data_IF_188081103022
#
_entry.id   IF_188081103022
#
_cell.length_a   1.000
_cell.length_b   1.000
_cell.length_c   1.000
_cell.angle_alpha   90.00
_cell.angle_beta   90.00
_cell.angle_gamma   90.00
#
_symmetry.space_group_name_H-M   'P 1'
#
loop_
_entity.id
_entity.type
_entity.pdbx_description
1 polymer ?
#
# COMPACT_ATOMS: atom_id res chain seq x y z
N UNK A 1 9.86 -12.59 -36.51
CA UNK A 1 9.98 -13.64 -36.23
C UNK A 1 9.24 -13.93 -34.65
N UNK A 2 8.45 -15.03 -34.68
CA UNK A 2 8.54 -15.74 -33.49
C UNK A 2 9.62 -16.40 -32.54
N UNK A 3 9.60 -16.31 -31.19
CA UNK A 3 10.92 -16.86 -30.82
C UNK A 3 10.40 -18.42 -30.84
N UNK A 4 11.99 -19.41 -30.86
CA UNK A 4 11.82 -20.72 -31.09
C UNK A 4 11.18 -21.09 -29.28
N UNK A 5 10.46 -22.50 -30.08
CA UNK A 5 10.04 -22.90 -28.22
C UNK A 5 11.70 -22.71 -27.62
N UNK A 6 12.98 -23.65 -28.22
CA UNK A 6 14.44 -23.49 -27.18
C UNK A 6 14.20 -22.07 -26.56
N UNK A 7 14.40 -21.30 -27.41
CA UNK A 7 14.80 -19.83 -26.55
C UNK A 7 13.30 -19.80 -25.37
N UNK A 8 12.12 -19.82 -26.04
CA UNK A 8 11.31 -19.51 -24.59
C UNK A 8 11.58 -20.54 -23.66
N UNK A 9 11.79 -21.50 -23.50
CA UNK A 9 12.13 -22.65 -22.68
C UNK A 9 12.97 -22.21 -21.61
N UNK A 10 14.47 -21.37 -22.24
CA UNK A 10 15.22 -21.00 -21.99
C UNK A 10 15.21 -19.59 -21.20
N UNK A 11 14.48 -19.06 -21.82
CA UNK A 11 13.71 -17.46 -20.87
C UNK A 11 13.23 -18.01 -19.75
N UNK A 12 12.26 -19.03 -19.62
CA UNK A 12 11.43 -19.24 -18.73
C UNK A 12 12.45 -20.17 -17.36
N UNK A 13 13.60 -20.67 -18.08
CA UNK A 13 14.54 -21.07 -17.00
C UNK A 13 15.56 -20.19 -16.62
N UNK A 14 15.89 -19.27 -17.34
CA UNK A 14 16.69 -17.65 -16.50
C UNK A 14 15.19 -17.20 -15.50
N UNK A 15 14.10 -17.12 -16.14
CA UNK A 15 13.46 -16.57 -15.29
C UNK A 15 12.56 -16.99 -14.03
N UNK A 16 13.19 -18.24 -13.96
CA UNK A 16 12.93 -19.40 -12.70
C UNK A 16 13.96 -19.11 -11.42
N UNK A 17 15.13 -18.72 -12.04
CA UNK A 17 16.81 -18.03 -11.07
C UNK A 17 16.67 -16.87 -11.86
N UNK A 18 15.95 -16.12 -11.56
CA UNK A 18 16.16 -14.52 -11.69
C UNK A 18 15.02 -14.64 -10.05
N UNK A 19 15.96 -12.76 -9.93
CA UNK A 19 14.93 -11.85 -8.56
C UNK A 19 13.70 -11.79 -8.52
N UNK A 20 13.20 -12.68 -7.51
CA UNK A 20 11.84 -12.92 -7.36
C UNK A 20 10.90 -11.58 -7.08
N UNK A 21 11.64 -10.79 -5.77
CA UNK A 21 11.15 -9.79 -5.14
C UNK A 21 10.91 -8.86 -5.68
N UNK A 22 12.30 -8.46 -6.86
CA UNK A 22 11.83 -7.14 -6.69
C UNK A 22 11.15 -6.78 -8.51
N UNK A 23 11.14 -8.00 -8.68
CA UNK A 23 9.96 -8.03 -10.24
C UNK A 23 8.96 -7.78 -9.63
N UNK A 24 8.36 -8.51 -8.85
CA UNK A 24 7.21 -8.44 -7.99
C UNK A 24 6.81 -6.78 -7.83
N UNK A 25 7.32 -5.72 -7.10
CA UNK A 25 7.67 -4.68 -7.15
C UNK A 25 7.71 -3.71 -8.43
N UNK A 26 8.35 -4.17 -9.15
CA UNK A 26 9.10 -3.07 -10.45
C UNK A 26 8.48 -3.99 -11.38
N UNK A 27 7.10 -4.16 -11.98
CA UNK A 27 6.51 -4.99 -13.00
C UNK A 27 7.07 -4.31 -14.48
N UNK A 28 7.11 -3.21 -14.73
CA UNK A 28 7.80 -2.72 -15.63
C UNK A 28 8.98 -3.03 -15.63
N UNK A 29 9.32 -3.41 -16.73
CA UNK A 29 11.78 -3.67 -16.62
C UNK A 29 12.16 -2.67 -16.80
N UNK A 30 11.30 -1.11 -17.55
CA UNK A 30 12.09 -0.49 -17.20
C UNK A 30 11.82 0.85 -16.33
N UNK A 31 11.53 0.86 -15.08
CA UNK A 31 11.07 1.06 -13.80
C UNK A 31 12.34 -0.13 -12.94
N UNK A 32 12.74 -1.21 -13.23
CA UNK A 32 13.53 -1.95 -12.52
C UNK A 32 15.27 -1.38 -13.39
N UNK A 33 15.07 -1.00 -14.57
CA UNK A 33 16.73 -0.50 -15.30
C UNK A 33 16.98 0.64 -14.55
N UNK A 34 15.86 1.78 -14.33
CA UNK A 34 15.92 2.65 -13.99
C UNK A 34 16.24 3.14 -12.29
N UNK A 35 15.55 1.88 -11.41
CA UNK A 35 16.15 1.53 -9.78
C UNK A 35 17.40 1.41 -10.09
N UNK A 36 17.98 0.20 -10.91
CA UNK A 36 19.24 0.14 -10.56
C UNK A 36 20.82 0.86 -11.18
N UNK A 37 20.19 1.58 -12.62
CA UNK A 37 20.81 2.63 -12.79
C UNK A 37 21.59 3.91 -11.64
N UNK A 38 20.26 4.50 -10.87
CA UNK A 38 19.98 4.99 -9.94
C UNK A 38 20.80 4.96 -8.72
N UNK A 39 21.09 3.05 -8.63
CA UNK A 39 22.05 2.60 -7.16
C UNK A 39 23.59 2.80 -7.91
N UNK A 40 23.64 2.46 -8.88
CA UNK A 40 25.04 2.47 -9.09
C UNK A 40 25.46 4.12 -9.31
N UNK A 41 24.92 5.14 -9.97
CA UNK A 41 24.93 6.36 -9.48
C UNK A 41 25.70 6.64 -8.40
N UNK A 42 24.38 5.90 -7.12
CA UNK A 42 24.59 6.55 -5.88
C UNK A 42 26.12 5.65 -5.14
N UNK A 43 26.53 5.07 -6.23
CA UNK A 43 27.17 4.05 -5.94
C UNK A 43 26.69 2.86 -4.02
N UNK A 44 25.47 2.55 -4.32
CA UNK A 44 25.30 1.84 -3.91
C UNK A 44 24.52 0.23 -3.91
N UNK A 45 25.57 0.11 -5.05
CA UNK A 45 25.86 -1.32 -5.97
C UNK A 45 25.49 -2.41 -5.00
N UNK A 46 24.98 -3.56 -5.33
CA UNK A 46 25.08 -4.31 -4.61
C UNK A 46 26.25 -5.76 -4.26
N UNK A 47 26.23 -5.97 -3.15
CA UNK A 47 27.57 -6.64 -2.77
C UNK A 47 27.14 -8.40 -2.90
N UNK A 48 28.12 -8.48 -2.90
CA UNK A 48 28.59 -10.10 -2.65
C UNK A 48 28.76 -10.68 -1.26
N UNK A 49 28.30 -11.87 -1.32
CA UNK A 49 28.15 -12.38 0.05
C UNK A 49 27.06 -12.06 0.44
N UNK A 50 26.77 -13.23 1.49
CA UNK A 50 25.47 -13.34 2.20
C UNK A 50 25.53 -12.04 3.03
N UNK A 51 26.56 -11.67 4.37
CA UNK A 51 26.53 -10.64 5.50
C UNK A 51 26.73 -9.44 5.11
N UNK A 52 27.64 -8.75 3.83
CA UNK A 52 27.72 -8.02 3.33
C UNK A 52 26.10 -6.95 2.47
N UNK A 53 25.67 -8.49 2.06
CA UNK A 53 24.07 -7.99 1.31
C UNK A 53 23.18 -7.43 2.67
N UNK A 54 23.09 -8.57 3.96
CA UNK A 54 22.29 -7.90 4.89
C UNK A 54 22.76 -6.63 4.95
N UNK A 55 23.85 -6.46 5.51
CA UNK A 55 24.43 -4.89 6.20
C UNK A 55 24.36 -3.95 5.25
N UNK A 56 24.12 -4.24 4.00
CA UNK A 56 24.28 -2.99 3.18
C UNK A 56 22.44 -2.89 2.77
N UNK A 57 21.69 -3.88 2.60
CA UNK A 57 20.51 -3.48 2.79
C UNK A 57 19.91 -2.93 3.97
N UNK A 58 20.35 -3.22 5.22
CA UNK A 58 20.24 -2.45 6.42
C UNK A 58 20.65 -0.83 6.00
N UNK A 59 21.19 -0.73 5.82
CA UNK A 59 21.97 0.65 5.65
C UNK A 59 21.07 1.46 4.69
N UNK A 60 20.69 0.70 3.36
CA UNK A 60 18.99 1.16 2.31
C UNK A 60 18.70 1.48 3.52
N UNK A 61 17.53 0.47 3.88
CA UNK A 61 16.63 0.82 4.82
C UNK A 61 16.93 1.83 5.84
N UNK A 62 17.78 2.28 6.35
CA UNK A 62 18.12 3.57 7.46
C UNK A 62 18.14 5.06 6.24
N UNK A 63 18.84 4.95 4.96
CA UNK A 63 18.76 5.62 4.22
C UNK A 63 17.27 6.15 3.32
N UNK A 64 16.53 4.84 3.18
CA UNK A 64 15.16 5.16 3.15
C UNK A 64 14.30 5.58 4.12
N UNK A 65 14.34 5.29 5.56
CA UNK A 65 14.02 6.16 6.44
C UNK A 65 14.31 8.13 6.94
N UNK A 66 15.41 7.86 6.59
CA UNK A 66 16.19 9.71 6.88
C UNK A 66 15.06 10.45 5.37
N UNK A 67 15.40 9.73 4.27
CA UNK A 67 14.47 10.18 2.97
C UNK A 67 12.74 10.58 3.07
N UNK A 68 12.28 9.37 3.99
CA UNK A 68 10.70 9.27 4.23
C UNK A 68 10.40 10.37 5.37
N UNK A 69 11.77 10.75 6.26
CA UNK A 69 11.07 11.81 7.60
C UNK A 69 11.40 13.22 6.60
N UNK A 70 12.11 13.45 5.50
CA UNK A 70 12.23 14.33 4.67
C UNK A 70 11.16 14.78 3.90
N UNK A 71 10.14 13.99 4.02
CA UNK A 71 8.90 13.28 2.84
C UNK A 71 9.04 13.59 1.76
N UNK A 72 10.78 12.63 1.18
CA UNK A 72 11.04 12.67 -0.29
C UNK A 72 10.30 11.09 -0.26
N UNK A 73 9.04 10.67 -0.71
CA UNK A 73 8.70 8.99 -0.76
C UNK A 73 9.13 8.46 -2.26
N UNK A 74 9.83 9.44 -2.93
CA UNK A 74 10.74 9.15 -4.05
C UNK A 74 11.85 8.44 -4.24
N UNK A 75 12.80 8.72 -3.38
CA UNK A 75 14.11 8.49 -2.90
C UNK A 75 14.01 7.43 -1.79
N UNK A 76 12.73 7.60 -0.77
CA UNK A 76 12.57 6.71 0.20
C UNK A 76 12.22 5.37 -0.47
N UNK A 77 11.25 5.49 -1.29
CA UNK A 77 10.92 3.86 -2.33
C UNK A 77 12.59 3.28 -2.95
N UNK A 78 12.82 4.40 -3.62
CA UNK A 78 14.51 3.82 -4.14
C UNK A 78 15.35 2.80 -3.39
N UNK A 79 15.55 3.79 -1.86
CA UNK A 79 16.14 2.65 -0.99
C UNK A 79 15.81 1.93 -0.55
N UNK A 80 14.07 1.63 -0.61
CA UNK A 80 13.23 0.31 0.12
C UNK A 80 13.61 -0.77 -0.68
N UNK A 81 13.36 -0.23 -2.46
CA UNK A 81 13.41 -1.42 -3.26
C UNK A 81 14.83 -2.24 -3.65
N UNK A 82 15.81 -1.06 -3.57
CA UNK A 82 17.29 -1.07 -3.39
C UNK A 82 17.58 -2.21 -2.45
N UNK A 83 17.36 -2.36 -1.18
CA UNK A 83 17.21 -2.80 0.01
C UNK A 83 16.48 -4.39 -0.36
N UNK A 84 15.47 -4.53 -1.33
CA UNK A 84 14.69 -5.62 -1.64
C UNK A 84 15.36 -6.34 -2.42
N UNK A 85 16.32 -5.76 -3.75
CA UNK A 85 17.48 -6.02 -4.57
C UNK A 85 18.61 -6.67 -4.08
N UNK A 86 19.04 -6.23 -2.82
CA UNK A 86 20.07 -6.36 -2.02
C UNK A 86 20.08 -7.88 -1.57
N UNK A 87 18.56 -8.11 -1.28
CA UNK A 87 18.28 -9.68 -0.20
C UNK A 87 17.62 -10.12 -1.24
N UNK A 88 17.84 -10.10 -2.64
CA UNK A 88 16.99 -10.85 -3.13
C UNK A 88 17.81 -11.99 -4.07
N UNK A 89 17.80 -13.26 -3.02
CA UNK A 89 18.42 -14.49 -2.80
C UNK A 89 18.03 -15.15 -4.51
N UNK A 90 18.40 -16.16 -5.26
CA UNK A 90 17.30 -16.52 -6.05
C UNK A 90 18.16 -17.86 -5.06
N UNK A 91 16.54 -18.60 -6.01
CA UNK A 91 16.34 -20.15 -5.22
C UNK A 91 16.69 -21.14 -4.96
N UNK A 92 18.20 -21.08 -5.86
CA UNK A 92 19.63 -21.92 -5.58
C UNK A 92 20.28 -21.67 -4.01
N UNK A 93 20.19 -20.67 -3.98
CA UNK A 93 21.29 -19.30 -3.19
C UNK A 93 19.99 -19.90 -1.62
N UNK A 94 18.48 -19.82 -1.78
CA UNK A 94 17.90 -19.87 -0.75
C UNK A 94 17.92 -20.97 0.06
N UNK A 95 17.96 -22.44 -1.37
CA UNK A 95 18.03 -23.52 -0.85
C UNK A 95 19.25 -23.60 0.07
N UNK A 96 20.72 -23.04 -0.72
CA UNK A 96 21.80 -23.18 0.42
C UNK A 96 21.48 -22.66 1.76
N UNK A 97 20.70 -21.69 1.76
CA UNK A 97 20.90 -21.18 3.53
C UNK A 97 20.46 -22.12 4.51
N UNK A 98 21.31 -22.31 5.38
CA UNK A 98 20.71 -22.63 7.03
C UNK A 98 19.77 -21.87 7.96
N UNK A 99 19.33 -22.63 8.63
CA UNK A 99 18.03 -21.62 9.06
C UNK A 99 17.94 -20.39 10.10
N UNK A 100 19.37 -20.29 10.64
CA UNK A 100 20.11 -19.12 10.80
C UNK A 100 20.29 -17.89 9.96
N UNK A 101 20.44 -18.10 8.91
CA UNK A 101 20.54 -17.35 7.48
C UNK A 101 19.14 -16.89 6.97
N UNK A 102 18.48 -17.67 7.16
CA UNK A 102 16.74 -17.82 6.44
C UNK A 102 16.24 -16.87 7.49
N UNK A 103 16.38 -16.61 8.96
CA UNK A 103 15.92 -15.90 9.97
C UNK A 103 16.38 -14.55 10.16
N UNK A 104 17.66 -14.60 9.96
CA UNK A 104 18.15 -13.50 9.76
C UNK A 104 17.52 -12.28 8.77
N UNK A 105 17.83 -13.50 7.37
CA UNK A 105 17.21 -12.50 6.04
C UNK A 105 15.32 -12.11 6.73
N UNK A 106 14.73 -12.82 6.85
CA UNK A 106 13.46 -12.48 7.57
C UNK A 106 12.89 -11.61 8.41
N UNK A 107 14.06 -11.42 9.46
CA UNK A 107 14.28 -10.98 10.57
C UNK A 107 14.50 -8.97 9.81
N UNK A 108 15.40 -9.28 8.55
CA UNK A 108 15.35 -7.53 8.18
C UNK A 108 14.67 -7.15 6.71
N UNK A 109 14.07 -8.64 6.76
CA UNK A 109 12.94 -8.22 5.16
C UNK A 109 11.71 -7.38 5.85
N UNK A 110 10.99 -7.89 6.86
CA UNK A 110 9.91 -7.37 7.24
C UNK A 110 9.94 -6.05 7.75
N UNK A 111 11.43 -5.07 8.34
CA UNK A 111 10.91 -4.05 8.76
C UNK A 111 11.53 -3.50 7.42
N UNK A 112 11.49 -3.79 6.32
CA UNK A 112 11.57 -3.07 4.68
C UNK A 112 10.60 -3.53 4.28
N UNK A 113 9.54 -4.09 4.20
CA UNK A 113 8.57 -4.31 3.52
C UNK A 113 7.21 -3.54 4.35
N UNK A 114 7.53 -3.37 5.78
CA UNK A 114 6.64 -3.12 6.51
C UNK A 114 6.71 -1.17 6.06
N UNK A 115 8.10 -0.68 6.01
CA UNK A 115 8.39 0.55 5.53
C UNK A 115 7.83 0.59 4.11
N UNK A 116 8.08 -0.10 3.02
CA UNK A 116 7.48 0.15 1.72
C UNK A 116 6.29 0.31 1.51
N UNK A 117 5.25 -0.89 2.41
CA UNK A 117 3.73 -0.75 2.81
C UNK A 117 3.55 0.89 3.09
N UNK A 118 3.83 1.11 3.81
CA UNK A 118 3.72 2.90 4.40
C UNK A 118 4.33 3.71 3.25
N UNK A 119 5.57 3.50 2.07
CA UNK A 119 5.90 4.52 1.41
C UNK A 119 4.54 4.65 0.24
N UNK A 120 4.30 3.39 -0.13
CA UNK A 120 3.29 3.40 -1.09
C UNK A 120 2.28 4.21 -1.03
N UNK A 121 1.15 3.76 0.67
CA UNK A 121 0.33 4.50 0.92
C UNK A 121 0.27 5.81 0.77
N UNK A 122 1.54 6.07 1.28
CA UNK A 122 1.54 7.75 1.26
C UNK A 122 1.55 8.46 -0.19
N UNK A 123 2.04 7.83 -1.32
CA UNK A 123 2.15 7.90 -2.65
C UNK A 123 0.57 7.60 -3.32
N UNK A 124 -0.38 6.98 -2.60
CA UNK A 124 -1.76 6.89 -3.02
C UNK A 124 -1.26 5.40 -4.21
N UNK A 125 -0.46 4.59 -4.10
CA UNK A 125 0.16 3.45 -4.75
C UNK A 125 -0.68 2.31 -3.84
N UNK A 126 -2.23 1.95 -4.23
CA UNK A 126 -2.82 0.93 -3.24
C UNK A 126 -2.51 -0.50 -3.34
N UNK A 127 -1.94 -0.77 -4.89
CA UNK A 127 -1.65 -1.87 -5.31
C UNK A 127 -0.59 -2.44 -4.86
N UNK A 128 0.34 -1.33 -4.86
CA UNK A 128 1.77 -1.76 -3.97
C UNK A 128 1.72 -1.71 -2.57
N UNK A 129 0.71 -1.42 -2.02
CA UNK A 129 0.84 -1.48 -0.31
C UNK A 129 0.35 -2.77 0.12
N UNK A 130 -0.93 -3.08 -0.71
CA UNK A 130 -1.36 -4.26 -0.61
C UNK A 130 -0.57 -5.47 -0.97
N UNK A 131 0.39 -5.30 -1.76
CA UNK A 131 1.31 -6.42 -2.23
C UNK A 131 2.36 -6.41 -1.39
N UNK A 132 3.32 -5.51 -0.70
CA UNK A 132 3.93 -5.34 0.25
C UNK A 132 3.36 -5.68 1.47
N UNK A 133 2.20 -5.39 1.97
CA UNK A 133 1.56 -6.09 3.30
C UNK A 133 1.42 -7.45 3.18
N UNK A 134 1.17 -8.05 2.17
CA UNK A 134 0.46 -9.50 1.81
C UNK A 134 1.99 -10.09 1.88
N UNK A 135 2.81 -9.84 1.52
CA UNK A 135 4.22 -10.43 1.42
C UNK A 135 4.81 -10.30 2.83
N UNK A 136 4.81 -9.10 3.28
CA UNK A 136 5.12 -9.48 4.83
C UNK A 136 4.46 -9.91 5.99
N UNK A 137 3.32 -9.95 5.49
CA UNK A 137 2.20 -11.07 6.62
C UNK A 137 2.50 -12.85 6.18
N UNK A 138 2.58 -13.19 4.93
CA UNK A 138 3.32 -14.32 4.55
C UNK A 138 4.58 -14.82 5.23
N UNK A 139 5.67 -13.81 5.48
CA UNK A 139 6.97 -14.07 6.63
C UNK A 139 6.95 -13.97 7.92
N UNK A 140 6.03 -13.44 8.59
CA UNK A 140 5.92 -12.81 9.92
C UNK A 140 5.83 -13.87 10.82
N UNK A 141 5.77 -14.79 10.22
CA UNK A 141 5.06 -16.61 11.42
C UNK A 141 6.61 -17.14 11.27
N UNK A 142 7.24 -16.77 10.90
CA UNK A 142 9.02 -17.02 10.71
C UNK A 142 9.90 -16.40 11.82
N UNK A 143 9.38 -15.25 12.00
CA UNK A 143 9.92 -14.78 13.66
C UNK A 143 10.13 -15.47 14.99
N UNK A 144 10.77 -15.41 16.07
CA UNK A 144 10.63 -16.13 16.63
C UNK A 144 10.22 -15.74 18.10
N UNK A 145 10.12 -14.62 17.75
CA UNK A 145 9.70 -13.24 19.37
C UNK A 145 8.15 -13.10 18.99
N UNK A 146 6.87 -13.36 19.77
CA UNK A 146 6.11 -13.27 19.60
C UNK A 146 5.81 -12.30 19.69
N UNK A 147 6.13 -11.04 20.53
CA UNK A 147 5.86 -9.33 20.82
C UNK A 147 5.91 -8.86 19.28
N UNK A 148 7.10 -9.20 18.75
CA UNK A 148 7.55 -8.58 17.20
C UNK A 148 6.64 -9.17 16.00
N UNK A 149 6.21 -10.52 16.15
CA UNK A 149 5.01 -10.85 15.18
C UNK A 149 4.05 -10.39 15.85
N UNK A 150 3.56 -9.78 16.09
CA UNK A 150 2.44 -9.22 17.13
C UNK A 150 2.52 -8.12 16.21
N UNK A 151 3.52 -6.98 16.22
CA UNK A 151 3.52 -5.42 16.18
C UNK A 151 3.79 -5.62 14.67
N UNK A 152 4.33 -6.87 14.03
CA UNK A 152 4.58 -6.34 12.06
C UNK A 152 2.82 -7.12 11.82
N UNK A 153 2.17 -7.88 12.54
CA UNK A 153 1.06 -8.26 11.85
C UNK A 153 0.10 -7.13 12.05
N UNK A 154 0.01 -6.40 12.81
CA UNK A 154 -0.90 -5.29 13.33
C UNK A 154 -0.73 -4.05 12.06
N UNK A 155 0.80 -3.80 12.20
CA UNK A 155 1.39 -2.68 11.48
C UNK A 155 1.01 -3.54 9.88
N UNK A 156 1.14 -4.40 9.38
CA UNK A 156 0.74 -4.83 7.86
C UNK A 156 -0.71 -4.88 7.45
N UNK A 157 -1.48 -4.99 8.73
CA UNK A 157 -2.39 -5.15 8.62
C UNK A 157 -3.36 -3.85 8.45
N UNK A 158 -2.95 -3.23 9.64
CA UNK A 158 -3.47 -1.97 9.44
C UNK A 158 -3.28 -0.91 7.76
N UNK A 159 -2.04 -1.19 7.38
CA UNK A 159 -1.96 -0.69 6.10
C UNK A 159 -2.56 -0.96 4.94
N UNK A 160 -2.40 -2.65 5.19
CA UNK A 160 -3.31 -3.17 3.99
C UNK A 160 -4.64 -2.99 4.21
N UNK A 161 -5.70 -2.34 5.29
CA UNK A 161 -6.61 -1.74 5.66
C UNK A 161 -7.07 -0.96 4.99
N UNK A 162 -5.93 0.06 5.15
CA UNK A 162 -6.16 1.63 4.67
C UNK A 162 -5.91 1.64 3.02
N UNK A 163 -5.45 1.00 2.50
CA UNK A 163 -5.89 0.45 0.86
C UNK A 163 -6.12 0.10 0.47
N UNK A 164 -7.29 -1.00 1.14
CA UNK A 164 -8.50 -1.58 0.95
C UNK A 164 -9.82 -0.62 0.62
N UNK A 165 -9.62 0.32 2.29
CA UNK A 165 -10.83 1.27 2.19
C UNK A 165 -10.42 2.67 1.43
N UNK A 166 -9.70 2.67 0.85
CA UNK A 166 -9.31 3.90 -0.07
C UNK A 166 -10.89 4.05 -1.43
N UNK A 167 -11.12 4.45 -1.85
CA UNK A 167 -12.37 4.93 -2.41
C UNK A 167 -11.48 4.20 -3.95
N UNK A 168 -12.27 3.97 -4.90
CA UNK A 168 -12.02 2.66 -6.38
C UNK A 168 -12.20 1.69 -6.68
N UNK A 169 -11.89 1.17 -7.59
CA UNK A 169 -12.06 -0.38 -8.21
C UNK A 169 -11.87 -1.32 -6.86
N UNK A 170 -10.71 -0.93 -6.67
CA UNK A 170 -10.68 -1.84 -5.56
C UNK A 170 -10.94 -1.81 -4.17
N UNK A 171 -11.91 -1.11 -4.20
CA UNK A 171 -12.63 -0.56 -2.53
C UNK A 171 -12.54 -2.08 -2.52
N UNK A 172 -12.60 -2.40 -1.04
CA UNK A 172 -13.15 -3.75 0.06
C UNK A 172 -13.23 -3.23 1.24
N UNK A 173 -13.93 -2.43 2.15
CA UNK A 173 -14.55 -2.17 3.27
C UNK A 173 -14.93 -3.19 4.43
N UNK A 174 -15.63 -4.41 3.51
CA UNK A 174 -15.46 -5.32 4.56
C UNK A 174 -13.63 -6.18 4.94
N UNK A 175 -13.49 -6.57 3.78
CA UNK A 175 -12.02 -6.68 4.52
C UNK A 175 -11.01 -5.87 4.86
N UNK A 176 -11.06 -4.46 4.53
CA UNK A 176 -10.49 -3.53 5.62
C UNK A 176 -11.10 -3.24 7.04
N UNK A 177 -12.66 -3.77 7.28
CA UNK A 177 -12.84 -3.68 8.28
C UNK A 177 -11.84 -5.42 9.31
N UNK A 178 -12.13 -6.36 8.73
CA UNK A 178 -11.63 -7.84 9.22
C UNK A 178 -9.92 -7.26 9.35
N UNK A 179 -8.82 -6.97 8.59
CA UNK A 179 -7.78 -6.50 8.88
C UNK A 179 -7.65 -5.39 9.78
N UNK A 180 -8.08 -4.66 10.38
CA UNK A 180 -8.35 -3.54 11.31
C UNK A 180 -8.55 -4.11 12.49
N UNK A 181 -9.71 -4.93 12.52
CA UNK A 181 -10.08 -5.32 13.64
C UNK A 181 -9.09 -6.97 14.46
N UNK A 182 -8.70 -7.36 12.80
CA UNK A 182 -7.10 -7.91 13.80
C UNK A 182 -5.98 -7.11 14.24
N UNK A 183 -5.75 -6.05 13.54
CA UNK A 183 -4.74 -5.32 14.01
C UNK A 183 -4.94 -4.80 15.96
N UNK A 184 -6.32 -4.24 15.58
CA UNK A 184 -6.83 -3.79 16.52
C UNK A 184 -6.98 -4.92 18.13
N UNK A 185 -6.93 -6.07 17.56
CA UNK A 185 -6.91 -7.05 19.00
C UNK A 185 -5.39 -7.04 19.17
N UNK A 186 -4.32 -6.97 18.36
CA UNK A 186 -3.19 -7.48 18.74
C UNK A 186 -2.32 -5.93 19.32
N UNK A 187 -3.26 -4.65 18.79
CA UNK A 187 -2.29 -3.37 19.69
C UNK A 187 -3.25 -2.77 19.71
N UNK A 188 -4.36 -3.02 20.99
CA UNK A 188 -5.29 -2.69 21.31
C UNK A 188 -5.20 -0.77 21.98
N UNK A 189 -4.25 -0.48 22.44
CA UNK A 189 -3.90 0.94 22.83
C UNK A 189 -3.60 1.77 21.97
N UNK A 190 -3.12 1.40 20.72
CA UNK A 190 -3.48 2.07 19.38
C UNK A 190 -4.31 2.87 19.02
N UNK A 191 -4.11 4.18 19.27
CA UNK A 191 -5.50 5.26 18.85
C UNK A 191 -5.96 5.26 17.82
N UNK A 192 -4.72 5.38 16.77
CA UNK A 192 -4.84 5.09 15.15
C UNK A 192 -5.69 4.01 14.52
N UNK A 193 -5.30 2.92 15.16
CA UNK A 193 -5.88 1.88 14.36
C UNK A 193 -7.43 1.72 15.17
N UNK A 194 -7.50 2.00 16.06
CA UNK A 194 -9.00 2.09 16.57
C UNK A 194 -10.06 3.30 15.83
N UNK A 195 -9.27 4.25 15.91
CA UNK A 195 -9.98 4.83 15.04
C UNK A 195 -10.33 4.75 13.23
N UNK A 196 -9.75 4.09 12.88
CA UNK A 196 -9.68 3.59 11.84
C UNK A 196 -10.66 2.89 11.34
N UNK A 197 -10.67 2.02 12.40
CA UNK A 197 -11.82 0.68 12.79
C UNK A 197 -13.27 1.38 12.59
N UNK A 198 -13.18 2.56 13.73
CA UNK A 198 -14.91 3.01 13.91
C UNK A 198 -15.06 3.41 12.71
N UNK A 199 -14.30 4.69 11.81
CA UNK A 199 -14.50 5.41 10.62
C UNK A 199 -14.90 3.93 9.69
N UNK A 200 -14.43 2.71 9.62
CA UNK A 200 -14.55 1.63 8.66
C UNK A 200 -15.89 0.84 8.73
N UNK A 201 -16.47 1.13 10.14
CA UNK A 201 -17.61 0.61 10.27
C UNK A 201 -18.70 1.39 9.97
N UNK A 202 -18.47 2.94 10.23
CA UNK A 202 -19.30 4.16 9.76
C UNK A 202 -19.53 3.79 8.00
N UNK A 203 -18.52 4.25 7.04
CA UNK A 203 -18.39 3.82 6.10
C UNK A 203 -19.25 2.99 5.42
N UNK A 204 -19.11 1.27 6.33
CA UNK A 204 -19.91 -0.03 5.63
C UNK A 204 -21.49 0.43 6.37
N UNK A 205 -21.61 1.01 7.85
CA UNK A 205 -23.01 1.29 7.81
C UNK A 205 -23.67 2.66 6.69
N UNK A 206 -23.10 3.19 6.20
CA UNK A 206 -23.48 4.10 4.87
C UNK A 206 -23.71 3.49 3.88
N UNK A 207 -22.71 2.15 3.50
CA UNK A 207 -22.99 2.23 2.11
C UNK A 207 -23.72 1.00 2.09
N UNK A 208 -24.79 0.10 3.53
CA UNK A 208 -25.34 -0.67 3.60
C UNK A 208 -26.69 0.10 3.17
N UNK A 209 -26.88 1.55 3.99
CA UNK A 209 -27.81 2.12 4.08
C UNK A 209 -28.40 2.76 2.87
N UNK A 210 -27.28 3.25 2.29
CA UNK A 210 -27.73 3.59 0.55
C UNK A 210 -28.51 2.33 -0.55
N UNK A 211 -27.76 1.64 -0.19
CA UNK A 211 -28.28 0.12 -1.02
C UNK A 211 -30.14 0.03 -0.68
N UNK A 212 -30.08 0.15 0.61
CA UNK A 212 -31.64 -0.48 1.00
C UNK A 212 -32.82 1.16 0.61
N UNK A 213 -31.97 1.97 0.81
CA UNK A 213 -32.82 3.72 0.49
C UNK A 213 -33.39 3.57 -1.12
N UNK A 214 -32.74 3.01 -2.11
CA UNK A 214 -32.70 3.14 -3.09
C UNK A 214 -34.29 1.99 -4.00
N UNK A 215 -35.22 1.64 -3.02
CA UNK A 215 -35.60 0.50 -3.37
C UNK A 215 -37.64 1.21 -3.60
N UNK A 216 -37.81 2.84 -3.11
CA UNK A 216 -38.99 3.25 -2.94
C UNK A 216 -38.85 4.87 -3.69
N UNK A 217 -38.41 4.66 -5.10
CA UNK A 217 -39.61 5.78 -5.97
C UNK A 217 -40.29 5.60 -6.60
N UNK A 218 -41.42 6.07 -6.65
CA UNK A 218 -42.86 6.21 -7.12
C UNK A 218 -42.52 5.97 -8.62
N UNK A 219 -43.44 4.95 -9.15
CA UNK A 219 -43.45 4.37 -10.58
C UNK A 219 -44.07 6.21 -10.74
N UNK A 220 -43.39 6.86 -12.11
CA UNK A 220 -44.39 7.92 -12.79
C UNK A 220 -43.28 8.40 -13.62
N UNK A 221 -44.17 7.49 -14.73
CA UNK A 221 -44.21 7.44 -16.14
C UNK A 221 -43.02 8.11 -17.01
N UNK A 222 -43.24 7.56 -18.48
CA UNK A 222 -42.20 6.99 -19.21
C UNK A 222 -42.25 8.46 -20.19
N UNK A 223 -41.13 8.91 -20.28
CA UNK A 223 -40.77 9.46 -21.89
C UNK A 223 -39.10 9.42 -22.41
N UNK A 224 -38.98 8.59 -23.25
CA UNK A 224 -37.85 8.11 -24.28
C UNK A 224 -36.93 8.85 -24.75
N UNK A 225 -35.58 8.10 -24.61
CA UNK A 225 -34.84 7.98 -26.21
C UNK A 225 -33.72 8.69 -26.54
N UNK A 226 -32.80 8.29 -27.36
CA UNK A 226 -31.50 7.91 -27.09
C UNK A 226 -30.26 8.52 -27.56
N UNK A 227 -29.17 8.42 -27.38
CA UNK A 227 -27.60 7.85 -27.77
C UNK A 227 -26.81 7.90 -27.34
N UNK A 228 -26.24 6.62 -27.67
CA UNK A 228 -24.76 6.18 -27.09
C UNK A 228 -23.78 6.68 -27.69
N UNK A 229 -22.59 7.02 -26.68
CA UNK A 229 -20.87 6.87 -27.07
C UNK A 229 -20.34 6.40 -26.01
N UNK A 230 -19.32 5.14 -26.88
CA UNK A 230 -18.33 4.75 -26.03
C UNK A 230 -17.06 5.79 -26.02
N UNK A 231 -16.75 5.81 -24.67
CA UNK A 231 -15.39 6.70 -24.20
C UNK A 231 -14.15 5.54 -24.06
N UNK A 232 -13.29 5.63 -25.43
CA UNK A 232 -11.74 5.09 -24.75
C UNK A 232 -11.19 6.26 -23.67
N UNK A 233 -10.70 5.35 -22.44
CA UNK A 233 -10.17 5.95 -21.10
C UNK A 233 -8.66 5.95 -21.58
N UNK A 234 -8.33 7.33 -22.33
CA UNK A 234 -6.96 7.96 -22.06
C UNK A 234 -6.27 7.95 -21.17
N UNK A 235 -4.97 7.32 -21.04
CA UNK A 235 -4.10 6.58 -20.05
C UNK A 235 -3.41 8.24 -19.91
N UNK A 236 -3.55 8.46 -18.71
CA UNK A 236 -3.05 9.73 -18.04
C UNK A 236 -1.18 10.17 -18.14
N UNK A 237 -0.89 11.13 -18.81
CA UNK A 237 0.61 11.42 -19.00
C UNK A 237 1.35 11.33 -17.16
N UNK A 238 2.53 10.66 -17.35
CA UNK A 238 2.99 10.88 -15.95
C UNK A 238 3.11 12.08 -15.34
N UNK A 239 3.24 13.42 -16.12
CA UNK A 239 3.15 14.59 -14.99
C UNK A 239 1.68 14.52 -14.25
N UNK A 240 0.26 13.91 -15.34
CA UNK A 240 -0.83 14.50 -14.56
C UNK A 240 -0.87 12.99 -13.41
N UNK A 241 -0.41 12.34 -13.34
CA UNK A 241 0.28 11.30 -11.96
C UNK A 241 0.17 11.90 -10.87
N UNK A 242 1.54 12.98 -10.99
CA UNK A 242 1.96 13.36 -9.71
C UNK A 242 0.95 14.70 -9.98
N UNK A 243 0.70 15.31 -10.98
CA UNK A 243 -0.44 16.11 -10.40
C UNK A 243 -1.45 15.36 -9.71
N UNK A 244 -2.25 14.70 -10.13
CA UNK A 244 -3.31 14.22 -9.32
C UNK A 244 -3.03 13.83 -8.29
N UNK A 245 -1.35 12.96 -8.01
CA UNK A 245 -0.97 12.56 -6.30
C UNK A 245 -1.35 14.07 -5.74
N UNK A 246 -0.52 15.30 -5.67
CA UNK A 246 -0.53 16.21 -5.21
C UNK A 246 -1.75 16.80 -5.28
N UNK A 247 -2.49 17.09 -6.01
CA UNK A 247 -4.35 17.39 -5.72
C UNK A 247 -5.39 16.37 -4.52
N UNK A 248 -4.40 14.73 -5.15
CA UNK A 248 -5.09 14.07 -3.89
C UNK A 248 -5.60 14.41 -2.57
N UNK A 249 -3.75 14.56 -1.77
CA UNK A 249 -3.16 15.34 -0.92
C UNK A 249 -4.01 16.45 -0.17
N UNK A 250 -3.99 17.19 -1.45
CA UNK A 250 -5.03 18.91 -0.86
C UNK A 250 -5.96 18.66 -0.96
N UNK A 251 -6.69 18.13 -1.77
CA UNK A 251 -8.47 17.33 -1.69
C UNK A 251 -8.62 16.88 -0.08
N UNK A 252 -7.57 15.74 0.29
CA UNK A 252 -7.76 15.21 1.78
C UNK A 252 -7.46 16.35 3.00
N UNK A 253 -6.96 17.21 2.44
CA UNK A 253 -6.64 18.59 3.45
C UNK A 253 -8.25 19.09 3.70
N UNK A 254 -8.71 19.52 2.17
CA UNK A 254 -9.85 20.14 1.85
C UNK A 254 -11.25 19.60 2.73
N UNK A 255 -11.05 18.49 2.51
CA UNK A 255 -11.93 17.60 3.14
C UNK A 255 -11.79 17.61 4.74
N UNK A 256 -11.08 17.03 4.90
CA UNK A 256 -10.85 17.41 6.74
C UNK A 256 -11.02 18.84 7.10
N UNK A 257 -10.93 19.80 6.21
CA UNK A 257 -11.31 20.90 6.98
C UNK A 257 -13.06 21.29 6.45
N UNK A 258 -13.32 21.17 5.48
CA UNK A 258 -14.88 20.98 5.38
C UNK A 258 -15.72 20.38 6.63
N UNK A 259 -15.11 18.89 6.96
CA UNK A 259 -16.06 17.74 8.22
C UNK A 259 -15.57 18.91 9.21
N UNK A 260 -14.67 19.41 9.59
CA UNK A 260 -14.52 20.69 10.82
C UNK A 260 -15.81 21.84 11.17
N UNK A 261 -15.26 22.32 9.51
CA UNK A 261 -16.34 23.71 9.26
C UNK A 261 -17.98 23.03 9.31
N UNK A 262 -18.49 21.73 8.79
CA UNK A 262 -19.83 21.62 8.75
C UNK A 262 -20.43 21.18 10.86
N UNK A 263 -19.28 20.62 11.67
CA UNK A 263 -19.41 19.96 12.82
C UNK A 263 -19.49 21.77 13.34
N UNK A 264 -18.58 22.65 13.38
CA UNK A 264 -18.63 24.24 13.85
C UNK A 264 -20.43 24.73 13.55
N UNK A 265 -20.28 24.56 12.43
CA UNK A 265 -22.08 25.04 11.69
C UNK A 265 -23.52 24.22 11.99
N UNK A 266 -23.38 23.35 12.76
CA UNK A 266 -24.63 21.92 13.50
C UNK A 266 -24.50 22.80 15.06
N UNK A 267 -23.45 23.60 15.47
CA UNK A 267 -23.83 23.55 17.11
C UNK A 267 -24.51 25.11 17.00
N UNK A 268 -24.88 26.00 15.94
CA UNK A 268 -25.55 27.39 16.27
C UNK A 268 -26.60 27.32 15.96
N UNK A 269 -26.88 26.25 15.75
CA UNK A 269 -28.63 26.27 14.82
C UNK A 269 -29.65 25.88 16.35
N UNK A 270 -29.14 24.90 17.35
CA UNK A 270 -30.18 25.18 18.83
C UNK A 270 -30.26 25.88 19.40
N UNK A 271 -29.56 26.84 19.27
CA UNK A 271 -29.97 27.88 20.15
C UNK A 271 -31.05 29.08 20.45
N UNK A 272 -31.65 29.33 19.11
CA UNK A 272 -32.08 30.27 18.33
C UNK A 272 -34.02 29.88 19.16
N UNK A 273 -34.32 28.21 18.87
CA UNK A 273 -35.75 28.02 19.30
C UNK A 273 -35.68 27.69 20.87
N UNK A 274 -34.72 28.24 21.32
CA UNK A 274 -35.73 28.37 22.72
C UNK A 274 -36.30 29.92 23.76
N UNK A 275 -35.95 30.71 22.45
CA UNK A 275 -36.40 32.23 23.13
C UNK A 275 -37.65 32.52 22.56
N UNK A 276 -38.68 31.60 21.97
CA UNK A 276 -39.98 32.03 21.46
C UNK A 276 -41.17 31.59 22.19
N UNK A 277 -40.67 30.53 23.37
CA UNK A 277 -41.70 30.59 24.79
C UNK A 277 -41.59 30.92 25.86
N UNK A 278 -41.74 32.36 25.58
CA UNK A 278 -42.13 33.42 26.89
C UNK A 278 -42.97 34.41 26.30
#
# INVERSE_FOLDING_TARGET
MAPSKWDAEQERQRDMLREHWLRYFCEVDAERKQLLQWLLGEGLTRPSGFEARLSHAERLRQLGNEWYRKQDYRRALHCGLGAIHTIDFSPQQQLSMDEEQRLALVSLLLPILSNLSQVFLNRGDVISTMKASTLGLRHVDKLKNPEEVDTFKAKLRFRRAMARGEPGPEQDLEAALEDLRDAAHRMPRDKQIRTCLENCKDLLREARGKAHGKGSAPEGDQSENPAESAEKEDELSPALETMAACVGKCLGKLKRCRRRCQRSSGSATGQIDAKKRE
#
